data_IF_704719629418
#
_entry.id   IF_704719629418
#
_cell.length_a   1.000
_cell.length_b   1.000
_cell.length_c   1.000
_cell.angle_alpha   90.00
_cell.angle_beta   90.00
_cell.angle_gamma   90.00
#
_symmetry.space_group_name_H-M   'P 1'
#
loop_
_entity.id
_entity.type
_entity.pdbx_description
1 polymer ?
#
# COMPACT_ATOMS: atom_id res chain seq x y z
N UNK A 1 15.85 4.38 -2.06
CA UNK A 1 15.87 5.06 -3.12
C UNK A 1 15.09 5.54 -3.52
N UNK A 2 14.79 6.41 -4.45
CA UNK A 2 14.23 7.85 -4.93
C UNK A 2 14.09 7.43 -6.14
N UNK A 3 12.58 7.36 -6.92
CA UNK A 3 12.43 7.91 -7.99
C UNK A 3 12.41 9.52 -8.05
N UNK A 4 12.79 9.80 -9.05
CA UNK A 4 12.58 11.22 -9.03
C UNK A 4 12.24 11.96 -10.66
N UNK A 5 12.44 11.27 -11.20
CA UNK A 5 11.91 11.41 -12.90
C UNK A 5 11.31 10.19 -13.23
N UNK A 6 10.54 10.09 -14.01
CA UNK A 6 9.93 8.74 -14.87
C UNK A 6 10.15 8.89 -16.15
N UNK A 7 10.17 8.25 -17.41
CA UNK A 7 9.81 8.28 -18.58
C UNK A 7 8.68 8.86 -19.27
N UNK A 8 7.92 9.18 -18.66
CA UNK A 8 6.72 9.65 -19.03
C UNK A 8 7.32 11.01 -20.14
N UNK A 9 8.13 11.78 -19.50
CA UNK A 9 9.23 13.06 -20.40
C UNK A 9 9.93 13.10 -21.51
N UNK A 10 9.15 13.05 -22.71
CA UNK A 10 10.49 12.25 -23.53
C UNK A 10 11.40 13.25 -23.63
N UNK A 11 11.47 14.81 -23.19
CA UNK A 11 12.41 15.64 -23.10
C UNK A 11 13.32 15.19 -22.79
N UNK A 12 13.24 14.66 -21.26
CA UNK A 12 13.79 14.36 -20.53
C UNK A 12 14.50 12.97 -19.89
N UNK A 13 15.44 12.27 -19.22
CA UNK A 13 16.42 10.94 -19.10
C UNK A 13 15.87 10.40 -17.74
N UNK A 14 15.39 9.45 -17.40
CA UNK A 14 14.79 9.10 -16.32
C UNK A 14 16.05 9.18 -14.64
N UNK A 15 15.32 9.50 -13.92
CA UNK A 15 16.39 10.24 -12.87
C UNK A 15 15.94 9.17 -11.49
N UNK A 16 16.90 8.30 -10.76
CA UNK A 16 16.78 7.75 -9.70
C UNK A 16 17.77 8.04 -8.58
N UNK A 17 18.14 8.28 -7.42
CA UNK A 17 18.60 8.55 -6.43
C UNK A 17 18.73 7.72 -5.52
N UNK A 18 19.81 6.88 -5.04
CA UNK A 18 20.40 6.14 -4.03
C UNK A 18 20.72 7.20 -2.71
N UNK A 19 20.49 6.99 -1.22
CA UNK A 19 21.09 7.47 -0.46
C UNK A 19 21.72 6.51 0.41
N UNK A 20 23.06 6.53 0.24
CA UNK A 20 23.77 5.63 1.23
C UNK A 20 24.77 6.15 2.35
N UNK A 21 25.08 5.45 3.24
CA UNK A 21 25.43 5.77 4.29
C UNK A 21 26.92 5.07 3.97
N UNK A 22 27.91 6.42 3.93
CA UNK A 22 29.10 6.27 3.74
C UNK A 22 29.90 5.45 5.46
N UNK A 23 30.80 4.20 5.00
CA UNK A 23 30.85 3.39 6.73
C UNK A 23 32.12 4.08 7.21
N UNK A 24 33.02 5.23 6.45
CA UNK A 24 34.24 6.17 6.98
C UNK A 24 34.30 6.95 7.58
N UNK A 25 32.91 7.36 7.21
CA UNK A 25 32.77 8.96 7.54
C UNK A 25 31.05 9.16 8.68
N UNK A 26 30.52 8.27 8.59
CA UNK A 26 28.68 8.29 8.74
C UNK A 26 28.23 9.33 7.82
N UNK A 27 28.97 10.18 7.08
CA UNK A 27 27.86 10.76 6.18
C UNK A 27 27.50 10.27 5.04
N UNK A 28 26.42 10.92 4.53
CA UNK A 28 25.42 10.54 3.49
C UNK A 28 26.11 10.60 2.39
N UNK A 29 26.20 9.88 1.27
CA UNK A 29 26.36 9.81 -0.19
C UNK A 29 25.50 9.27 -1.20
N UNK A 30 24.93 10.66 -1.88
CA UNK A 30 24.53 10.72 -2.43
C UNK A 30 24.72 9.93 -4.08
N UNK A 31 24.30 9.02 -4.73
CA UNK A 31 24.26 8.50 -5.83
C UNK A 31 22.82 8.52 -7.02
N UNK A 32 22.97 9.02 -8.20
CA UNK A 32 22.04 9.89 -9.49
C UNK A 32 22.64 8.78 -10.21
N UNK A 33 21.77 8.16 -10.81
CA UNK A 33 21.44 7.53 -12.09
C UNK A 33 20.13 7.29 -13.13
N UNK A 34 20.06 7.30 -14.21
CA UNK A 34 19.31 6.78 -14.87
C UNK A 34 19.10 5.39 -14.90
N UNK A 35 18.02 4.59 -14.55
CA UNK A 35 17.35 3.51 -13.95
C UNK A 35 16.91 2.44 -14.76
N UNK A 36 17.19 3.17 -16.32
CA UNK A 36 17.22 1.90 -17.61
C UNK A 36 18.04 1.53 -17.98
N UNK A 37 19.36 2.63 -18.09
CA UNK A 37 20.89 2.41 -18.69
C UNK A 37 22.12 2.26 -17.76
N UNK A 38 21.37 2.28 -16.85
CA UNK A 38 22.75 2.53 -15.78
C UNK A 38 23.64 3.44 -15.28
N UNK A 39 23.84 4.82 -16.44
CA UNK A 39 24.40 5.73 -16.60
C UNK A 39 24.04 6.38 -15.59
N UNK A 40 25.48 7.40 -14.99
CA UNK A 40 25.25 8.53 -14.19
C UNK A 40 25.50 9.27 -14.11
N UNK A 41 24.50 10.38 -13.52
CA UNK A 41 24.41 11.57 -14.07
C UNK A 41 25.76 12.71 -13.13
N UNK A 42 25.59 12.82 -12.47
CA UNK A 42 26.28 13.27 -11.38
C UNK A 42 27.27 12.75 -10.51
N UNK A 43 27.23 12.02 -10.92
CA UNK A 43 28.55 10.85 -9.80
C UNK A 43 28.07 10.53 -8.65
N UNK A 44 29.45 10.39 -8.21
CA UNK A 44 29.37 10.03 -6.60
C UNK A 44 29.35 11.51 -5.76
N UNK A 45 28.33 12.02 -5.38
CA UNK A 45 28.32 13.46 -4.51
C UNK A 45 28.48 12.96 -2.91
N UNK A 46 29.38 13.51 -1.91
CA UNK A 46 29.39 12.88 -0.48
C UNK A 46 28.90 14.18 -0.14
N UNK A 47 27.31 14.79 0.45
CA UNK A 47 27.18 15.05 1.33
C UNK A 47 27.99 15.50 2.88
N UNK A 48 27.86 16.69 3.40
CA UNK A 48 28.66 17.02 4.69
C UNK A 48 28.31 16.66 5.79
N UNK A 49 26.90 16.25 5.50
CA UNK A 49 25.83 15.49 6.92
C UNK A 49 25.23 14.42 6.81
N UNK A 50 24.94 13.89 7.80
CA UNK A 50 24.03 12.86 8.03
C UNK A 50 22.73 12.83 7.77
N UNK A 51 21.96 11.97 6.70
CA UNK A 51 20.73 12.57 6.55
C UNK A 51 20.15 11.57 7.49
N UNK A 52 18.97 11.87 8.06
CA UNK A 52 18.17 10.83 8.83
C UNK A 52 16.80 10.64 8.70
N UNK A 53 15.75 11.56 7.09
CA UNK A 53 14.86 11.15 6.97
C UNK A 53 15.13 11.97 5.59
N UNK A 54 14.54 11.45 4.36
CA UNK A 54 14.25 11.83 2.96
C UNK A 54 12.86 11.87 2.69
N UNK A 55 12.27 12.74 2.11
CA UNK A 55 10.89 12.85 1.68
C UNK A 55 10.64 13.49 0.05
N UNK A 56 10.28 12.75 -0.62
CA UNK A 56 9.57 13.49 -1.87
C UNK A 56 8.55 14.53 -2.00
N UNK A 57 9.14 15.50 -2.43
CA UNK A 57 8.05 16.44 -2.82
C UNK A 57 7.15 16.33 -4.09
N UNK A 58 5.37 16.54 -3.74
CA UNK A 58 4.84 16.48 -4.93
C UNK A 58 4.51 17.43 -5.81
N UNK A 59 5.68 18.31 -5.80
CA UNK A 59 5.00 19.58 -6.78
C UNK A 59 6.98 18.99 -7.27
N UNK A 60 6.99 19.04 -8.38
CA UNK A 60 7.94 19.86 -9.35
C UNK A 60 8.87 20.39 -10.10
N UNK A 61 10.15 20.91 -9.98
CA UNK A 61 10.99 21.61 -10.64
C UNK A 61 10.58 21.95 -11.72
N UNK A 62 11.63 23.12 -12.26
CA UNK A 62 11.47 23.95 -13.95
C UNK A 62 11.87 22.19 -14.68
N UNK A 63 12.98 21.40 -14.09
CA UNK A 63 13.15 20.31 -15.12
C UNK A 63 12.28 18.78 -14.86
N UNK A 64 11.43 19.11 -14.36
CA UNK A 64 10.35 17.91 -13.97
C UNK A 64 11.05 16.82 -13.37
N UNK A 65 11.63 17.39 -12.30
CA UNK A 65 12.06 16.38 -11.29
C UNK A 65 11.61 16.83 -10.28
N UNK A 66 10.99 15.48 -9.51
CA UNK A 66 10.52 15.70 -8.01
C UNK A 66 11.67 16.17 -7.06
N UNK A 67 12.05 17.16 -6.14
CA UNK A 67 12.43 17.22 -5.37
C UNK A 67 12.62 16.44 -4.15
N UNK A 68 13.43 16.39 -3.10
CA UNK A 68 14.13 15.43 -1.97
C UNK A 68 14.37 16.24 -0.89
N UNK A 69 13.49 16.52 0.12
CA UNK A 69 13.86 16.91 1.18
C UNK A 69 14.97 16.08 2.36
N UNK A 70 15.73 16.66 2.69
CA UNK A 70 16.85 15.83 3.09
C UNK A 70 17.12 16.25 4.37
N UNK A 71 16.45 15.19 5.55
CA UNK A 71 16.92 16.40 6.92
C UNK A 71 17.84 15.46 7.36
N UNK A 72 18.91 16.50 7.93
CA UNK A 72 20.23 16.02 8.59
C UNK A 72 20.05 15.64 10.14
N UNK A 73 21.09 15.44 10.63
CA UNK A 73 21.36 14.67 12.09
C UNK A 73 21.05 15.94 13.06
N UNK A 74 20.93 17.36 12.80
CA UNK A 74 20.59 18.16 13.55
C UNK A 74 18.88 18.69 13.40
N UNK A 75 18.32 17.98 12.51
CA UNK A 75 17.09 18.02 12.04
C UNK A 75 16.78 19.60 11.04
N UNK A 76 17.93 19.95 10.61
CA UNK A 76 17.62 20.67 9.70
C UNK A 76 17.40 20.56 8.18
N UNK A 77 16.35 21.01 7.78
CA UNK A 77 16.04 20.43 6.29
C UNK A 77 17.14 21.28 4.79
N UNK A 78 17.23 19.76 4.09
CA UNK A 78 18.24 20.82 2.77
C UNK A 78 17.66 19.80 1.98
N UNK A 79 17.44 20.71 0.68
CA UNK A 79 16.27 20.88 -0.77
C UNK A 79 17.98 20.01 -1.76
N UNK A 80 17.02 18.77 -2.62
CA UNK A 80 18.00 18.26 -3.34
C UNK A 80 17.21 17.60 -4.95
N UNK A 81 17.77 18.12 -5.69
CA UNK A 81 18.80 19.36 -6.20
C UNK A 81 18.55 20.72 -5.81
N UNK A 82 19.85 21.05 -4.81
CA UNK A 82 19.03 22.91 -4.36
C UNK A 82 19.17 23.75 -5.86
N UNK A 83 20.21 23.91 -6.57
CA UNK A 83 19.86 25.08 -7.36
C UNK A 83 19.04 25.41 -8.42
N UNK A 84 18.05 24.12 -8.22
CA UNK A 84 17.06 24.04 -9.23
C UNK A 84 15.65 24.38 -8.71
N UNK A 85 14.88 25.86 -8.89
CA UNK A 85 14.07 26.29 -8.39
C UNK A 85 12.67 25.03 -8.58
N UNK A 86 11.33 25.10 -7.81
CA UNK A 86 10.32 24.93 -7.78
C UNK A 86 9.50 25.22 -9.19
N UNK A 87 8.83 24.09 -9.58
CA UNK A 87 7.79 25.28 -10.67
C UNK A 87 6.41 25.66 -9.98
N UNK A 88 6.03 25.60 -8.46
CA UNK A 88 5.15 26.30 -8.16
C UNK A 88 5.75 26.52 -6.26
N UNK A 89 4.91 27.10 -5.43
CA UNK A 89 5.15 26.62 -4.47
C UNK A 89 4.22 25.67 -3.69
N UNK A 90 4.84 24.73 -3.37
CA UNK A 90 4.64 23.30 -2.47
C UNK A 90 3.29 23.86 -1.06
N UNK A 91 2.62 22.80 -1.51
CA UNK A 91 1.43 23.26 0.25
C UNK A 91 2.49 22.49 1.02
N UNK A 92 1.68 23.62 2.20
CA UNK A 92 2.76 23.20 3.80
C UNK A 92 2.92 21.51 3.98
N UNK A 93 4.23 21.04 4.48
CA UNK A 93 4.86 19.82 4.13
C UNK A 93 5.21 19.56 5.96
N UNK A 94 4.39 17.95 6.42
CA UNK A 94 4.84 17.79 7.79
C UNK A 94 5.80 16.52 6.95
N UNK A 95 6.60 16.57 8.35
CA UNK A 95 7.57 15.27 8.01
C UNK A 95 7.89 14.88 9.20
N UNK A 96 7.90 13.17 9.79
CA UNK A 96 8.29 12.75 11.06
C UNK A 96 9.47 12.52 10.38
N UNK A 97 9.80 12.23 11.77
CA UNK A 97 11.64 11.64 12.09
C UNK A 97 11.11 10.83 13.31
N UNK A 98 11.59 9.71 12.74
CA UNK A 98 11.24 8.51 14.13
C UNK A 98 12.67 7.84 14.36
N UNK A 99 13.07 7.90 15.62
CA UNK A 99 14.14 7.08 16.38
C UNK A 99 13.80 5.97 17.20
N UNK A 100 13.93 4.75 16.72
CA UNK A 100 13.58 3.36 16.90
C UNK A 100 14.10 2.93 18.31
N UNK A 101 15.77 3.51 18.28
CA UNK A 101 16.39 3.00 19.54
C UNK A 101 15.83 3.26 20.68
N UNK A 102 15.68 5.08 20.83
CA UNK A 102 15.31 5.98 21.63
C UNK A 102 13.80 5.76 21.71
N UNK A 103 13.10 5.20 20.71
CA UNK A 103 11.61 5.51 21.30
C UNK A 103 11.01 6.93 21.08
N UNK A 104 11.96 7.79 20.40
CA UNK A 104 11.92 8.77 19.99
C UNK A 104 10.88 9.20 18.30
N UNK A 105 9.11 9.86 18.55
CA UNK A 105 8.92 10.37 16.93
C UNK A 105 8.65 11.86 17.21
N UNK A 106 9.43 12.45 16.26
CA UNK A 106 9.14 14.21 16.30
C UNK A 106 8.20 14.25 14.52
N UNK A 107 7.35 15.43 14.95
CA UNK A 107 6.76 16.35 14.22
C UNK A 107 7.31 17.38 13.54
N UNK A 108 7.41 17.83 12.34
CA UNK A 108 8.35 19.40 11.84
C UNK A 108 7.06 19.40 10.91
N UNK A 109 7.09 20.66 10.83
CA UNK A 109 6.53 21.67 9.77
C UNK A 109 7.54 22.52 8.69
N UNK A 110 6.73 22.66 7.45
CA UNK A 110 8.06 22.79 6.56
C UNK A 110 7.67 23.82 5.51
N UNK A 111 7.55 24.97 5.49
CA UNK A 111 7.04 25.89 4.43
C UNK A 111 7.92 25.65 3.77
N UNK A 112 8.32 25.36 2.48
CA UNK A 112 9.60 25.37 1.55
C UNK A 112 9.42 26.31 0.81
N UNK A 113 10.46 27.30 0.39
CA UNK A 113 9.94 28.34 -0.57
C UNK A 113 10.42 27.86 -2.21
N UNK A 114 9.65 28.72 -2.98
CA UNK A 114 9.96 28.09 -4.42
C UNK A 114 11.32 27.84 -4.96
N UNK A 115 12.22 29.34 -4.47
CA UNK A 115 13.59 29.59 -4.42
C UNK A 115 14.58 29.77 -3.45
N UNK A 116 15.78 29.64 -3.48
CA UNK A 116 17.06 29.72 -2.35
C UNK A 116 16.76 27.81 -1.49
N UNK A 117 17.91 28.17 -0.69
CA UNK A 117 17.85 27.36 0.14
C UNK A 117 17.86 27.06 1.01
N UNK A 118 17.50 27.95 1.87
CA UNK A 118 17.52 28.65 3.16
C UNK A 118 15.33 28.27 3.58
N UNK A 119 15.34 27.00 4.31
CA UNK A 119 14.20 26.81 4.85
C UNK A 119 14.43 26.68 6.31
N UNK A 120 13.59 26.25 7.18
CA UNK A 120 13.63 25.95 8.87
C UNK A 120 12.76 24.95 9.07
N UNK A 121 12.69 23.90 9.63
CA UNK A 121 12.09 22.58 10.29
C UNK A 121 11.69 23.50 11.64
N UNK A 122 10.17 23.72 11.96
CA UNK A 122 9.30 23.79 12.85
C UNK A 122 8.79 22.31 13.66
N UNK A 123 9.33 22.34 14.81
CA UNK A 123 9.02 21.20 15.25
C UNK A 123 7.56 21.97 16.23
N UNK A 124 6.52 20.68 15.79
CA UNK A 124 4.97 20.84 15.68
C UNK A 124 4.66 19.72 17.21
N UNK A 125 5.18 18.32 17.02
CA UNK A 125 4.73 18.10 18.49
C UNK A 125 6.02 16.50 18.31
N UNK A 126 5.91 16.26 19.55
CA UNK A 126 6.84 15.33 20.09
C UNK A 126 6.39 14.00 20.76
N UNK A 127 6.37 12.81 20.45
CA UNK A 127 6.27 11.62 21.31
C UNK A 127 6.91 10.65 21.91
N UNK A 128 7.17 10.13 22.71
CA UNK A 128 8.11 9.11 23.11
C UNK A 128 7.87 8.27 23.69
N UNK A 129 8.28 6.73 23.39
CA UNK A 129 8.07 5.47 23.47
C UNK A 129 9.21 5.14 24.75
N UNK A 130 9.29 5.01 25.83
CA UNK A 130 10.43 4.89 27.25
C UNK A 130 10.38 3.82 27.04
N UNK A 131 11.82 3.33 27.64
CA UNK A 131 12.03 1.79 27.92
C UNK A 131 11.14 1.25 29.41
N UNK A 132 10.74 0.03 29.40
CA UNK A 132 11.31 -0.93 28.53
C UNK A 132 10.44 -1.29 27.08
N UNK A 133 9.76 -0.29 27.17
CA UNK A 133 9.23 -0.56 25.92
C UNK A 133 9.91 -0.05 24.28
N UNK A 134 10.25 -1.32 23.12
CA UNK A 134 10.95 -1.26 21.90
C UNK A 134 10.28 -0.59 20.75
N UNK A 135 10.44 -0.22 19.86
CA UNK A 135 9.56 0.29 18.45
C UNK A 135 10.07 -0.75 17.83
N UNK A 136 9.28 -2.09 17.43
CA UNK A 136 9.37 -3.15 16.07
C UNK A 136 9.16 -2.78 15.19
N UNK A 137 7.91 -2.08 14.45
CA UNK A 137 8.10 -1.66 13.38
C UNK A 137 6.85 -0.34 13.04
N UNK A 138 7.42 -0.11 12.11
CA UNK A 138 6.26 1.53 11.48
C UNK A 138 5.72 1.22 10.24
N UNK A 139 4.50 1.33 9.89
CA UNK A 139 3.58 0.98 8.80
C UNK A 139 2.68 2.01 8.30
N UNK A 140 3.10 2.49 7.00
CA UNK A 140 2.22 3.78 6.61
C UNK A 140 1.56 3.18 5.15
N UNK A 141 0.98 3.37 4.92
CA UNK A 141 -0.36 3.18 3.89
C UNK A 141 1.23 3.45 2.57
N UNK A 142 1.04 2.51 1.15
CA UNK A 142 1.30 2.77 0.27
C UNK A 142 1.60 4.05 -0.73
N UNK A 143 2.84 4.94 -1.12
CA UNK A 143 1.92 5.95 -1.80
C UNK A 143 1.56 6.38 -3.23
N UNK A 144 1.67 5.06 -3.95
CA UNK A 144 1.34 4.78 -5.09
C UNK A 144 -0.31 4.01 -4.93
N UNK A 145 -0.50 3.61 -3.78
CA UNK A 145 -2.06 3.13 -3.31
C UNK A 145 -2.76 4.19 -3.53
N UNK A 146 -4.25 3.76 -4.30
CA UNK A 146 -5.06 4.68 -4.68
C UNK A 146 -6.21 3.99 -4.15
N UNK A 147 -7.82 4.43 -3.31
CA UNK A 147 -8.70 4.21 -2.78
C UNK A 147 -10.00 4.48 -3.60
N UNK A 148 -10.68 3.45 -4.45
CA UNK A 148 -11.63 4.01 -5.45
C UNK A 148 -12.76 4.00 -4.76
N UNK A 149 -13.42 3.31 -3.78
CA UNK A 149 -14.75 3.25 -2.65
C UNK A 149 -14.66 3.92 -1.31
N UNK A 150 -14.82 5.34 -1.17
CA UNK A 150 -14.79 5.84 0.13
C UNK A 150 -15.85 5.11 1.17
N UNK A 151 -16.82 4.45 0.94
CA UNK A 151 -17.65 4.09 1.52
C UNK A 151 -17.76 2.05 1.09
N UNK A 152 -18.87 1.46 1.97
CA UNK A 152 -19.46 0.38 1.96
C UNK A 152 -20.80 0.06 2.00
N UNK A 153 -21.21 -0.38 1.19
CA UNK A 153 -22.87 -0.43 1.08
C UNK A 153 -23.08 -1.62 2.08
N UNK A 154 -23.98 -1.45 3.16
CA UNK A 154 -24.90 -2.60 4.02
C UNK A 154 -25.79 -3.01 3.54
N UNK A 155 -26.42 -3.81 3.89
CA UNK A 155 -27.46 -4.38 3.52
C UNK A 155 -29.01 -3.87 3.78
N UNK A 156 -29.04 -3.04 4.81
CA UNK A 156 -29.41 -1.79 4.69
C UNK A 156 -29.78 -0.59 3.45
N UNK A 157 -29.08 -0.52 2.63
CA UNK A 157 -28.73 0.20 1.51
C UNK A 157 -27.64 1.67 2.28
N UNK A 158 -27.85 1.91 3.80
CA UNK A 158 -27.22 2.57 4.49
C UNK A 158 -25.57 2.40 3.55
N UNK A 159 -24.33 3.72 4.03
CA UNK A 159 -22.94 3.49 3.88
C UNK A 159 -22.52 3.80 4.88
N UNK A 160 -21.23 2.94 5.33
CA UNK A 160 -20.35 2.78 6.12
C UNK A 160 -19.03 3.65 5.43
N UNK A 161 -18.82 4.85 5.96
CA UNK A 161 -18.00 5.49 5.01
C UNK A 161 -16.13 4.70 6.05
N UNK A 162 -15.55 4.47 4.72
CA UNK A 162 -14.19 4.29 5.73
C UNK A 162 -13.32 5.70 5.78
N UNK A 163 -12.37 5.54 7.10
CA UNK A 163 -11.71 6.34 7.64
C UNK A 163 -10.39 6.61 6.64
N UNK A 164 -10.03 7.21 5.90
CA UNK A 164 -9.00 7.39 5.26
C UNK A 164 -8.28 8.26 5.65
N UNK A 165 -7.24 8.41 6.71
CA UNK A 165 -5.99 9.45 6.61
C UNK A 165 -5.04 8.77 5.88
N UNK A 166 -4.53 9.94 5.30
CA UNK A 166 -3.21 9.58 4.35
C UNK A 166 -1.76 10.31 5.10
N UNK A 167 -2.13 10.93 6.10
CA UNK A 167 -1.22 10.86 7.15
C UNK A 167 -1.33 10.13 8.65
N UNK A 168 -1.90 8.93 8.64
CA UNK A 168 -1.39 7.96 9.56
C UNK A 168 -0.59 6.82 9.14
N UNK A 169 -0.17 6.94 10.71
CA UNK A 169 1.06 5.53 10.60
C UNK A 169 0.75 4.98 11.70
N UNK A 170 1.20 3.84 11.34
CA UNK A 170 0.60 2.19 12.55
C UNK A 170 1.94 2.37 12.72
N UNK A 171 2.57 2.36 14.37
CA UNK A 171 3.37 2.21 14.79
C UNK A 171 3.53 0.64 16.16
N UNK A 172 3.88 -0.30 15.78
CA UNK A 172 3.99 -1.33 16.85
C UNK A 172 5.21 -1.27 17.99
N UNK A 173 4.63 -1.46 19.20
CA UNK A 173 5.92 -1.18 20.41
C UNK A 173 5.68 -2.47 21.25
N UNK A 174 6.98 -2.95 21.75
CA UNK A 174 6.81 -4.25 22.09
C UNK A 174 7.80 -3.68 24.17
N UNK A 175 6.63 -4.21 25.07
CA UNK A 175 7.13 -4.36 25.91
C UNK A 175 7.46 -5.40 26.71
N UNK A 176 8.41 -5.46 27.63
CA UNK A 176 8.50 -7.07 28.51
C UNK A 176 7.16 -6.53 29.65
N UNK A 177 6.38 -7.56 29.89
CA UNK A 177 5.65 -7.64 31.19
C UNK A 177 5.88 -8.84 32.16
N UNK A 178 5.68 -8.45 33.44
CA UNK A 178 6.12 -9.27 34.10
C UNK A 178 4.80 -10.61 34.51
N UNK A 179 3.63 -10.20 34.27
CA UNK A 179 2.11 -11.33 33.54
C UNK A 179 2.19 -11.49 32.46
N UNK A 180 2.22 -10.74 31.76
CA UNK A 180 2.14 -11.15 30.35
C UNK A 180 3.63 -11.73 29.68
N UNK A 181 4.66 -11.74 29.72
CA UNK A 181 5.55 -11.91 29.35
C UNK A 181 6.36 -10.77 28.70
N UNK A 182 6.01 -10.62 27.45
CA UNK A 182 5.15 -9.35 26.47
C UNK A 182 4.17 -9.20 25.80
N UNK A 183 4.48 -7.53 25.98
CA UNK A 183 2.65 -6.98 25.48
C UNK A 183 3.04 -6.01 24.33
N UNK A 184 2.64 -6.80 23.23
CA UNK A 184 2.84 -5.84 21.47
C UNK A 184 1.82 -4.76 21.83
N UNK A 185 1.71 -3.80 21.28
CA UNK A 185 0.66 -2.37 21.13
C UNK A 185 0.90 -2.10 19.93
N UNK A 186 -0.13 -1.52 19.26
CA UNK A 186 -0.57 -1.26 17.72
C UNK A 186 -0.87 0.26 18.21
N UNK A 187 -0.59 1.18 18.14
CA UNK A 187 -0.62 2.87 17.89
C UNK A 187 -0.76 3.28 16.61
N UNK A 188 -1.81 4.32 16.17
CA UNK A 188 -2.48 4.71 15.48
C UNK A 188 -2.20 5.90 15.60
N UNK A 189 -1.33 7.02 14.53
CA UNK A 189 -0.69 8.47 15.04
C UNK A 189 -0.63 8.97 14.07
N UNK A 190 -1.44 9.90 14.33
CA UNK A 190 -1.59 11.22 12.40
C UNK A 190 -0.33 11.92 12.73
N UNK A 191 0.39 11.68 11.85
CA UNK A 191 1.97 12.83 11.50
C UNK A 191 1.74 14.13 11.81
N UNK A 192 0.78 14.78 11.27
CA UNK A 192 0.69 16.12 10.92
C UNK A 192 -0.02 16.54 12.52
N UNK A 193 -0.82 16.21 13.28
CA UNK A 193 -0.65 16.31 14.22
C UNK A 193 -0.23 15.82 16.36
N UNK A 194 0.13 14.67 15.40
CA UNK A 194 0.94 14.07 16.82
C UNK A 194 -0.17 13.34 17.74
N UNK A 195 -1.66 13.48 17.25
CA UNK A 195 -2.35 12.66 17.90
C UNK A 195 -2.20 10.91 18.11
N UNK A 196 -2.34 10.43 18.59
CA UNK A 196 -3.05 8.63 18.76
C UNK A 196 -4.20 8.69 18.65
N UNK A 197 -4.67 8.40 17.27
CA UNK A 197 -6.04 8.71 16.84
C UNK A 197 -6.68 6.57 17.76
N UNK A 198 -5.65 5.73 17.68
CA UNK A 198 -6.55 4.27 18.59
C UNK A 198 -5.20 3.84 18.64
N UNK A 199 -5.43 3.30 20.07
CA UNK A 199 -4.05 2.22 20.60
C UNK A 199 -4.91 0.98 21.12
N UNK A 200 -4.30 -0.30 20.85
CA UNK A 200 -4.83 -2.04 20.96
C UNK A 200 -3.41 -2.80 21.44
N UNK A 201 -4.06 -3.20 22.45
CA UNK A 201 -2.83 -4.20 23.55
C UNK A 201 -3.09 -5.65 23.47
N UNK A 202 -2.08 -6.61 22.67
CA UNK A 202 -2.23 -7.20 22.66
C UNK A 202 -1.22 -8.64 23.96
N UNK A 203 -1.67 -9.83 24.25
CA UNK A 203 -1.37 -9.91 25.55
C UNK A 203 -0.29 -10.84 24.92
N UNK A 204 0.75 -11.58 25.46
CA UNK A 204 1.37 -12.35 25.44
C UNK A 204 1.57 -12.32 23.90
N UNK A 205 2.23 -11.99 22.91
CA UNK A 205 2.54 -11.69 21.80
C UNK A 205 4.03 -11.68 21.66
N UNK A 206 4.54 -12.43 20.79
CA UNK A 206 6.28 -12.22 20.44
C UNK A 206 6.41 -12.40 19.14
N UNK A 207 7.45 -12.45 19.09
CA UNK A 207 8.27 -12.62 17.55
C UNK A 207 8.05 -14.14 16.54
N UNK A 208 7.42 -14.22 14.98
CA UNK A 208 8.13 -12.75 14.07
C UNK A 208 6.61 -12.51 13.89
N UNK A 209 7.05 -10.68 13.85
CA UNK A 209 5.81 -9.66 13.95
C UNK A 209 5.95 -9.22 12.35
N UNK A 210 4.49 -9.18 11.72
CA UNK A 210 4.20 -8.26 10.75
C UNK A 210 3.37 -7.19 10.19
N UNK A 211 3.20 -6.06 10.13
CA UNK A 211 2.91 -4.75 10.22
C UNK A 211 2.32 -4.91 8.70
N UNK A 212 1.34 -4.78 8.34
CA UNK A 212 0.60 -4.02 6.99
C UNK A 212 0.03 -2.85 7.30
N UNK A 213 -0.07 -1.96 6.45
CA UNK A 213 -0.91 -0.55 6.47
C UNK A 213 -1.35 -0.51 4.94
N UNK A 214 -2.87 -0.58 4.76
CA UNK A 214 -3.63 -0.24 3.34
C UNK A 214 -4.74 0.29 3.30
N UNK A 215 -5.59 1.29 2.74
CA UNK A 215 -6.68 2.03 2.56
C UNK A 215 -6.88 2.52 4.13
N UNK A 216 -7.66 1.99 4.76
CA UNK A 216 -8.46 1.93 5.61
C UNK A 216 -8.43 1.01 6.96
N UNK A 217 -7.50 0.05 6.79
CA UNK A 217 -7.46 -1.22 7.29
C UNK A 217 -5.69 -1.60 7.74
N UNK A 218 -5.91 -1.91 8.89
CA UNK A 218 -4.10 -3.06 9.21
C UNK A 218 -4.55 -4.50 9.49
N UNK A 219 -3.51 -4.93 9.42
CA UNK A 219 -3.20 -6.43 9.70
C UNK A 219 -1.64 -6.31 10.94
N UNK A 220 -1.82 -7.37 11.59
CA UNK A 220 -0.61 -7.32 12.57
C UNK A 220 -0.63 -8.65 12.84
N UNK A 221 0.29 -9.46 12.05
CA UNK A 221 0.49 -10.77 12.35
C UNK A 221 1.45 -10.95 13.83
N UNK A 222 1.21 -11.80 14.78
CA UNK A 222 2.60 -12.28 15.57
C UNK A 222 2.01 -13.60 16.52
N UNK A 223 3.43 -14.30 17.26
CA UNK A 223 3.13 -15.64 18.04
C UNK A 223 2.60 -15.40 18.97
N UNK A 224 1.20 -16.01 19.22
CA UNK A 224 0.56 -15.82 20.58
C UNK A 224 1.56 -16.83 21.58
N UNK A 225 2.46 -16.49 22.69
CA UNK A 225 3.01 -17.69 23.64
C UNK A 225 1.64 -18.20 24.42
N UNK A 226 0.75 -17.96 24.35
CA UNK A 226 -0.08 -18.54 25.17
C UNK A 226 -0.71 -19.60 24.90
N UNK A 227 -1.02 -19.50 23.06
CA UNK A 227 -1.88 -20.75 22.44
C UNK A 227 -0.89 -21.22 21.83
N UNK A 228 0.28 -20.93 21.85
CA UNK A 228 1.50 -21.39 20.58
C UNK A 228 1.13 -21.46 19.22
N UNK A 229 0.55 -20.36 18.70
CA UNK A 229 0.24 -20.14 17.39
C UNK A 229 0.62 -18.65 16.80
N UNK A 230 0.15 -18.70 15.39
CA UNK A 230 0.52 -17.56 14.95
C UNK A 230 -0.50 -16.66 14.83
N UNK A 231 -1.28 -15.93 15.32
CA UNK A 231 -2.48 -15.25 14.90
C UNK A 231 -2.26 -13.62 14.12
N UNK A 232 -3.49 -13.65 13.40
CA UNK A 232 -3.01 -12.67 12.39
C UNK A 232 -4.36 -11.59 13.21
N UNK A 233 -4.00 -10.62 13.82
CA UNK A 233 -5.18 -9.37 14.03
C UNK A 233 -5.62 -8.39 12.59
N UNK A 234 -6.98 -8.10 12.18
CA UNK A 234 -7.62 -7.51 11.19
C UNK A 234 -8.00 -6.43 11.88
N UNK A 235 -7.71 -4.71 11.45
CA UNK A 235 -8.31 -3.73 12.01
C UNK A 235 -8.94 -3.10 10.92
N UNK A 236 -10.17 -2.81 10.90
CA UNK A 236 -10.45 -1.91 10.23
C UNK A 236 -11.56 -0.62 10.53
N UNK A 237 -10.60 0.68 10.48
CA UNK A 237 -11.38 1.88 10.72
C UNK A 237 -12.24 2.33 9.54
N UNK A 238 -13.65 3.21 10.57
CA UNK A 238 -14.71 3.88 9.29
C UNK A 238 -15.04 4.79 10.31
N UNK A 239 -15.50 5.63 9.56
CA UNK A 239 -15.98 7.44 9.93
C UNK A 239 -17.70 6.91 10.87
N UNK A 240 -17.74 8.03 11.99
CA UNK A 240 -18.78 7.93 12.91
C UNK A 240 -19.75 8.44 12.20
N UNK A 241 -20.17 7.27 11.42
CA UNK A 241 -22.06 7.44 10.86
C UNK A 241 -22.20 8.63 9.45
N UNK A 242 -21.25 9.85 9.44
CA UNK A 242 -21.46 10.83 8.54
C UNK A 242 -19.63 11.38 8.35
N UNK A 243 -19.53 11.10 7.17
CA UNK A 243 -18.12 11.74 6.65
C UNK A 243 -18.06 13.26 7.39
N UNK A 244 -16.79 13.56 7.73
CA UNK A 244 -16.45 14.68 8.94
C UNK A 244 -16.83 15.86 7.67
N UNK A 245 -15.97 15.53 6.12
CA UNK A 245 -16.05 16.63 5.18
C UNK A 245 -16.32 15.16 4.43
N UNK A 246 -16.40 15.85 2.63
CA UNK A 246 -16.58 14.85 1.66
C UNK A 246 -15.99 15.33 0.55
N UNK A 247 -15.14 16.62 0.83
CA UNK A 247 -14.46 16.82 -0.53
C UNK A 247 -12.79 16.75 -0.41
N UNK A 248 -12.23 17.04 0.99
CA UNK A 248 -11.02 17.58 1.76
C UNK A 248 -10.81 16.85 2.83
N UNK A 249 -10.25 15.78 3.21
CA UNK A 249 -9.20 15.47 4.42
C UNK A 249 -8.69 16.56 4.65
N UNK A 250 -8.59 16.96 6.06
CA UNK A 250 -7.78 17.64 6.59
C UNK A 250 -7.26 17.35 8.28
N UNK A 251 -5.66 16.88 8.11
CA UNK A 251 -5.46 16.73 10.19
C UNK A 251 -5.42 17.96 10.59
N UNK A 252 -5.25 19.56 10.30
CA UNK A 252 -5.24 20.53 10.95
C UNK A 252 -6.52 20.87 11.01
N UNK A 253 -6.91 20.66 12.52
CA UNK A 253 -8.63 20.81 12.68
C UNK A 253 -9.26 19.95 12.49
N UNK A 254 -9.18 18.62 12.12
CA UNK A 254 -9.58 17.21 11.51
C UNK A 254 -10.52 16.70 12.94
N UNK A 255 -11.18 16.26 12.50
CA UNK A 255 -12.38 15.64 13.65
C UNK A 255 -11.82 15.10 14.85
N UNK A 256 -13.09 15.71 15.88
CA UNK A 256 -12.45 15.66 17.38
C UNK A 256 -12.93 13.90 17.98
N UNK A 257 -13.71 13.50 16.67
CA UNK A 257 -14.61 11.98 16.82
C UNK A 257 -13.73 10.85 16.48
N UNK A 258 -13.06 10.38 17.45
CA UNK A 258 -12.33 8.75 17.19
C UNK A 258 -13.27 8.12 16.24
N UNK A 259 -12.51 7.02 15.01
CA UNK A 259 -12.79 6.10 14.13
C UNK A 259 -13.92 5.33 14.59
N UNK A 260 -14.89 4.87 14.44
CA UNK A 260 -15.25 3.49 14.69
C UNK A 260 -13.95 2.11 14.11
N UNK A 261 -13.74 1.77 15.13
CA UNK A 261 -12.41 0.14 14.82
C UNK A 261 -12.75 -1.30 14.87
N UNK A 262 -13.27 -1.55 13.81
CA UNK A 262 -14.06 -3.03 14.01
C UNK A 262 -12.40 -3.87 13.74
N UNK A 263 -12.17 -5.27 14.78
CA UNK A 263 -11.37 -5.85 15.14
C UNK A 263 -11.53 -7.43 14.99
N UNK A 264 -10.71 -8.16 14.18
CA UNK A 264 -11.30 -9.74 14.49
C UNK A 264 -9.80 -10.48 14.50
N UNK A 265 -9.35 -11.35 14.90
CA UNK A 265 -8.22 -12.56 15.05
C UNK A 265 -8.50 -13.27 14.11
N UNK A 266 -7.17 -14.00 13.67
CA UNK A 266 -7.33 -14.94 13.06
C UNK A 266 -5.98 -15.66 12.89
N UNK A 267 -6.21 -17.42 12.85
CA UNK A 267 -5.19 -18.15 13.01
C UNK A 267 -4.31 -18.56 11.71
N UNK A 268 -3.29 -18.60 12.02
CA UNK A 268 -2.47 -18.91 10.76
C UNK A 268 -1.77 -20.50 10.77
N UNK A 269 -2.30 -21.35 10.05
CA UNK A 269 -1.53 -22.83 10.36
C UNK A 269 0.06 -22.89 9.47
N UNK A 270 1.06 -21.85 10.79
CA UNK A 270 2.42 -21.74 10.25
C UNK A 270 2.92 -20.43 10.39
N UNK A 271 4.91 -20.45 10.10
CA UNK A 271 5.35 -19.22 10.47
C UNK A 271 5.67 -18.38 8.98
N UNK A 272 5.12 -17.16 9.37
CA UNK A 272 5.21 -16.07 8.20
C UNK A 272 6.96 -15.23 8.04
N UNK A 273 7.38 -15.47 7.09
CA UNK A 273 8.49 -14.11 6.39
C UNK A 273 8.55 -13.67 6.19
N UNK A 274 7.39 -13.07 5.54
CA UNK A 274 6.71 -11.71 4.82
C UNK A 274 5.44 -11.35 4.40
N UNK A 275 4.96 -10.42 4.82
CA UNK A 275 3.77 -9.83 4.12
C UNK A 275 3.73 -8.96 3.45
N UNK A 276 2.69 -8.83 2.33
CA UNK A 276 2.54 -7.47 1.32
C UNK A 276 0.90 -8.01 0.74
N UNK A 277 -0.08 -6.90 1.12
CA UNK A 277 -0.80 -6.49 -0.17
C UNK A 277 -0.49 -6.46 -1.50
N UNK A 278 -1.67 -6.41 -2.20
CA UNK A 278 -1.45 -6.06 -3.75
C UNK A 278 -1.99 -4.44 -4.08
N UNK A 279 -1.59 -3.92 -5.09
CA UNK A 279 -1.79 -2.88 -5.15
C UNK A 279 -1.63 -2.90 -6.91
N UNK A 280 -2.50 -1.68 -7.32
CA UNK A 280 -3.13 -1.26 -8.66
C UNK A 280 -3.69 -0.36 -8.46
N UNK A 281 -3.45 0.58 -10.34
CA UNK A 281 -3.07 1.83 -10.56
C UNK A 281 -4.64 2.48 -9.87
N UNK A 282 -5.62 1.60 -10.15
CA UNK A 282 -7.18 2.72 -9.52
C UNK A 282 -7.59 2.41 -8.07
N UNK A 283 -7.05 0.97 -7.82
CA UNK A 283 -7.72 0.25 -6.33
C UNK A 283 -9.11 -0.44 -6.63
N UNK A 284 -9.53 -0.35 -8.30
CA UNK A 284 -10.58 -1.11 -8.27
C UNK A 284 -10.75 -2.74 -7.79
N UNK A 285 -9.82 -3.76 -8.09
CA UNK A 285 -9.79 -4.39 -7.93
C UNK A 285 -9.58 -5.33 -6.65
N UNK A 286 -10.07 -6.04 -6.21
CA UNK A 286 -10.03 -7.24 -5.09
C UNK A 286 -8.54 -6.84 -4.61
N UNK A 287 -8.21 -6.53 -2.94
CA UNK A 287 -7.22 -6.73 -2.61
C UNK A 287 -6.77 -7.88 -1.50
N UNK A 288 -5.80 -8.65 -2.49
CA UNK A 288 -5.59 -9.73 -2.09
C UNK A 288 -4.02 -9.72 -1.26
N UNK A 289 -3.70 -10.37 -0.09
CA UNK A 289 -2.63 -10.56 0.81
C UNK A 289 -1.78 -11.48 0.48
N UNK A 290 -0.77 -11.11 -0.15
CA UNK A 290 1.00 -12.18 -0.17
C UNK A 290 1.41 -12.68 1.04
N UNK A 291 1.25 -13.52 1.87
CA UNK A 291 1.92 -14.41 2.26
C UNK A 291 3.18 -15.37 2.30
N UNK A 292 4.20 -14.91 2.72
CA UNK A 292 5.71 -15.79 2.20
C UNK A 292 5.73 -16.97 3.34
N UNK A 293 5.28 -17.93 3.21
CA UNK A 293 5.65 -18.80 4.56
C UNK A 293 7.62 -19.62 5.14
N UNK A 294 7.22 -19.55 6.20
CA UNK A 294 8.78 -20.43 6.40
C UNK A 294 8.95 -21.90 5.80
N UNK A 295 7.66 -22.14 5.31
CA UNK A 295 8.24 -23.64 4.60
C UNK A 295 8.57 -23.53 2.88
N UNK A 296 8.77 -22.05 2.64
CA UNK A 296 8.72 -21.38 1.43
C UNK A 296 7.23 -21.29 0.24
N UNK A 297 6.54 -21.55 0.70
CA UNK A 297 5.02 -21.17 -0.33
C UNK A 297 4.84 -19.92 -0.50
N UNK A 298 4.01 -19.38 -1.03
CA UNK A 298 4.03 -17.68 -0.94
C UNK A 298 2.42 -18.32 -1.74
N UNK A 299 1.51 -17.67 -0.56
CA UNK A 299 0.13 -17.41 -0.37
C UNK A 299 -0.65 -16.66 -0.67
N UNK A 300 -1.25 -16.06 -2.08
CA UNK A 300 -2.27 -15.25 -1.91
C UNK A 300 -3.90 -15.68 -1.32
N UNK A 301 -4.29 -15.05 -0.23
CA UNK A 301 -5.05 -14.82 0.07
C UNK A 301 -6.03 -13.49 0.35
N UNK A 302 -7.38 -13.54 -0.18
CA UNK A 302 -8.34 -12.58 -0.38
C UNK A 302 -8.47 -11.61 0.78
N UNK A 303 -8.68 -10.71 0.80
CA UNK A 303 -9.12 -9.75 2.23
C UNK A 303 -10.23 -10.01 2.79
N UNK A 304 -11.40 -10.77 1.82
CA UNK A 304 -12.72 -11.35 2.19
C UNK A 304 -12.58 -12.40 3.40
N UNK A 305 -11.34 -12.85 3.38
CA UNK A 305 -11.19 -14.11 4.77
C UNK A 305 -10.88 -12.98 5.66
N UNK A 306 -9.89 -12.08 6.09
CA UNK A 306 -9.64 -11.22 7.33
C UNK A 306 -10.82 -10.14 7.26
N UNK A 307 -11.71 -10.43 6.62
CA UNK A 307 -12.60 -8.99 6.82
C UNK A 307 -13.05 -9.09 8.60
N UNK A 308 -12.58 -8.30 9.49
CA UNK A 308 -13.33 -8.02 10.71
C UNK A 308 -14.69 -8.32 10.72
N UNK A 309 -15.61 -7.97 9.58
CA UNK A 309 -16.93 -7.53 9.81
C UNK A 309 -17.36 -8.93 9.72
N UNK A 310 -16.55 -10.81 9.33
CA UNK A 310 -17.13 -11.81 9.04
C UNK A 310 -18.21 -11.87 10.38
N UNK A 311 -19.51 -12.63 10.48
CA UNK A 311 -20.35 -12.53 11.85
C UNK A 311 -19.98 -14.02 12.43
N UNK A 312 -20.23 -13.87 13.72
CA UNK A 312 -19.87 -15.10 14.18
C UNK A 312 -21.14 -16.12 14.51
N UNK A 313 -21.85 -16.72 13.29
CA UNK A 313 -22.80 -17.34 13.12
C UNK A 313 -23.46 -17.49 11.72
N UNK A 314 -24.72 -16.72 12.08
CA UNK A 314 -25.85 -16.64 10.09
C UNK A 314 -24.89 -15.60 9.53
N UNK A 315 -25.25 -16.31 7.78
CA UNK A 315 -24.84 -14.88 7.29
C UNK A 315 -25.23 -13.95 7.61
N UNK A 316 -24.56 -12.44 7.56
CA UNK A 316 -25.08 -11.29 6.76
C UNK A 316 -25.73 -11.33 5.54
N UNK A 317 -26.95 -10.51 5.17
CA UNK A 317 -27.48 -10.08 3.94
C UNK A 317 -26.15 -9.41 3.01
N UNK A 318 -25.53 -8.74 3.43
CA UNK A 318 -24.17 -8.45 2.98
C UNK A 318 -23.36 -9.47 1.76
N UNK A 319 -23.77 -10.75 2.18
CA UNK A 319 -22.68 -11.89 1.61
C UNK A 319 -21.76 -12.04 2.38
N UNK A 320 -21.37 -11.77 3.33
CA UNK A 320 -20.20 -11.93 4.35
C UNK A 320 -20.00 -13.11 4.93
N UNK A 321 -18.54 -13.30 4.27
CA UNK A 321 -18.49 -14.88 4.72
C UNK A 321 -18.55 -15.21 6.26
N UNK A 322 -19.24 -16.11 6.83
CA UNK A 322 -18.87 -16.48 7.92
C UNK A 322 -17.80 -16.60 8.90
N UNK A 323 -17.46 -16.33 10.59
CA UNK A 323 -16.31 -15.95 11.07
C UNK A 323 -15.42 -17.40 10.85
N UNK A 324 -14.38 -17.60 10.35
CA UNK A 324 -13.94 -18.97 10.63
C UNK A 324 -12.42 -18.45 11.16
N UNK A 325 -11.94 -18.88 12.63
CA UNK A 325 -10.74 -18.52 12.83
C UNK A 325 -9.66 -19.10 12.41
N UNK A 326 -9.75 -19.90 11.83
CA UNK A 326 -8.41 -20.54 11.05
C UNK A 326 -8.56 -20.58 9.69
N UNK A 327 -7.54 -19.97 9.08
CA UNK A 327 -7.29 -19.43 7.56
C UNK A 327 -6.94 -20.87 7.06
N UNK A 328 -7.42 -21.39 5.55
CA UNK A 328 -7.21 -22.08 4.97
C UNK A 328 -6.08 -22.25 4.40
N UNK A 329 -5.13 -22.66 3.72
CA UNK A 329 -4.08 -22.82 3.60
C UNK A 329 -4.43 -24.06 1.99
N UNK A 330 -4.89 -23.35 1.31
CA UNK A 330 -5.25 -23.88 -0.15
C UNK A 330 -3.96 -24.46 -1.03
N UNK A 331 -3.66 -25.26 -1.85
CA UNK A 331 -2.39 -25.51 -2.45
C UNK A 331 -2.78 -24.56 -3.65
N UNK A 332 -4.05 -24.58 -4.02
CA UNK A 332 -4.34 -23.76 -5.46
C UNK A 332 -4.17 -22.54 -5.00
N UNK A 333 -4.15 -21.76 -3.60
CA UNK A 333 -3.46 -20.30 -3.25
C UNK A 333 -2.07 -20.00 -3.17
N UNK A 334 -1.58 -21.22 -3.51
CA UNK A 334 0.15 -21.35 -3.80
C UNK A 334 0.49 -20.85 -4.71
N UNK A 335 0.86 -19.34 -5.14
CA UNK A 335 0.94 -18.33 -6.60
C UNK A 335 2.76 -18.94 -7.05
N UNK A 336 3.87 -19.73 -6.31
CA UNK A 336 4.64 -19.94 -6.81
C UNK A 336 4.55 -21.41 -6.66
N UNK A 337 3.87 -22.14 -7.19
CA UNK A 337 3.54 -23.38 -7.28
C UNK A 337 4.70 -24.58 -6.82
N UNK A 338 5.34 -25.02 -7.55
CA UNK A 338 6.25 -25.86 -7.28
C UNK A 338 7.87 -25.37 -7.16
N UNK A 339 8.17 -23.88 -6.71
CA UNK A 339 9.02 -23.21 -6.50
C UNK A 339 9.13 -22.60 -5.57
N UNK A 340 9.72 -23.68 -4.57
CA UNK A 340 9.94 -22.97 -3.20
C UNK A 340 10.68 -22.60 -2.87
N UNK A 341 10.71 -21.16 -2.07
CA UNK A 341 11.59 -19.54 -2.10
C UNK A 341 12.21 -19.80 -0.61
N UNK A 342 13.01 -20.48 -0.19
CA UNK A 342 13.17 -20.62 1.01
C UNK A 342 14.30 -19.08 1.63
N UNK A 343 14.23 -19.00 2.63
CA UNK A 343 14.34 -17.21 3.54
C UNK A 343 14.37 -15.96 3.03
N UNK A 344 13.03 -15.36 2.77
CA UNK A 344 12.40 -14.20 2.32
C UNK A 344 12.70 -13.63 3.12
N UNK A 345 13.30 -12.71 2.81
CA UNK A 345 13.25 -11.22 3.37
C UNK A 345 12.74 -10.39 3.02
N UNK A 346 11.55 -10.48 1.57
CA UNK A 346 10.35 -9.34 1.36
C UNK A 346 9.64 -9.72 0.12
N UNK A 347 8.64 -8.58 0.35
CA UNK A 347 7.55 -9.28 -1.27
C UNK A 347 7.60 -7.64 -1.53
N UNK A 348 7.69 -7.33 -3.01
CA UNK A 348 7.62 -6.18 -3.28
C UNK A 348 6.27 -6.63 -4.80
N UNK A 349 5.36 -5.23 -3.97
CA UNK A 349 4.35 -5.42 -5.25
C UNK A 349 3.93 -3.62 -6.08
N UNK A 350 4.07 -3.37 -7.16
CA UNK A 350 3.96 -2.81 -7.97
C UNK A 350 2.23 -2.98 -8.57
N UNK A 351 1.31 -1.77 -9.01
CA UNK A 351 0.65 -1.57 -9.93
C UNK A 351 1.62 -2.08 -11.46
N UNK A 352 0.22 -2.80 -12.27
CA UNK A 352 0.82 -3.46 -13.89
C UNK A 352 -0.18 -1.65 -14.68
N UNK A 353 -0.19 -1.86 -16.15
CA UNK A 353 -0.76 -0.93 -16.67
C UNK A 353 -2.33 -0.99 -16.57
N UNK A 354 -2.82 -2.60 -16.35
CA UNK A 354 -4.15 -2.90 -16.21
C UNK A 354 -4.56 -2.81 -15.22
N UNK A 355 -5.75 -2.72 -14.72
CA UNK A 355 -6.07 -2.88 -13.86
C UNK A 355 -6.60 -4.20 -12.86
N UNK A 356 -6.66 -4.95 -13.49
CA UNK A 356 -6.50 -6.48 -12.99
C UNK A 356 -5.60 -7.26 -12.53
N UNK A 357 -4.08 -6.63 -12.75
CA UNK A 357 -2.97 -6.92 -12.60
C UNK A 357 -1.91 -6.70 -11.54
N UNK A 358 -1.86 -7.55 -10.91
CA UNK A 358 -0.38 -6.74 -9.67
C UNK A 358 0.84 -7.61 -10.38
N UNK A 359 1.72 -7.01 -10.18
CA UNK A 359 3.35 -7.63 -10.33
C UNK A 359 4.16 -7.60 -9.36
N UNK A 360 4.35 -8.61 -8.80
CA UNK A 360 5.02 -9.13 -7.38
C UNK A 360 6.42 -9.94 -7.53
N UNK A 361 7.43 -9.19 -6.79
CA UNK A 361 8.73 -9.47 -6.46
C UNK A 361 9.35 -9.50 -5.38
N UNK A 362 9.98 -10.79 -5.06
CA UNK A 362 9.85 -11.45 -4.05
C UNK A 362 11.54 -11.66 -3.75
N UNK A 363 11.76 -11.37 -2.99
CA UNK A 363 13.71 -11.58 -2.79
C UNK A 363 13.94 -11.94 -1.48
N UNK A 364 14.95 -12.55 -1.20
CA UNK A 364 15.46 -13.55 -0.52
C UNK A 364 17.17 -13.92 -1.15
N UNK A 365 17.05 -15.30 0.08
CA UNK A 365 18.05 -16.14 -0.51
C UNK A 365 17.87 -16.15 -2.42
N UNK A 366 16.77 -16.49 -2.70
CA UNK A 366 16.14 -16.97 -4.21
C UNK A 366 15.83 -15.55 -4.44
N UNK A 367 14.96 -14.99 -6.21
CA UNK A 367 14.59 -14.25 -6.17
C UNK A 367 13.38 -15.08 -7.41
N UNK A 368 12.33 -14.20 -7.22
CA UNK A 368 11.01 -14.56 -7.87
C UNK A 368 10.22 -13.38 -8.35
N UNK A 369 9.66 -13.41 -9.48
CA UNK A 369 8.71 -12.69 -10.30
C UNK A 369 7.76 -13.49 -10.68
N UNK A 370 6.25 -12.66 -10.70
CA UNK A 370 5.39 -13.17 -11.36
C UNK A 370 4.29 -11.78 -11.48
N UNK A 371 3.11 -12.10 -11.75
CA UNK A 371 2.03 -11.56 -12.12
C UNK A 371 0.46 -12.12 -10.92
N UNK A 372 -0.02 -11.28 -10.60
CA UNK A 372 -0.94 -11.98 -9.53
C UNK A 372 -2.24 -10.81 -10.53
N UNK A 373 -3.75 -11.80 -10.43
CA UNK A 373 -4.97 -11.08 -11.17
C UNK A 373 -5.33 -11.06 -9.48
N UNK A 374 -5.80 -10.31 -8.76
CA UNK A 374 -7.19 -10.72 -7.52
C UNK A 374 -8.29 -11.11 -7.78
N UNK A 375 -8.68 -10.74 -8.91
CA UNK A 375 -10.36 -10.47 -9.62
C UNK A 375 -10.28 -10.81 -10.91
N UNK A 376 -9.21 -11.56 -11.63
CA UNK A 376 -9.13 -12.20 -13.08
C UNK A 376 -9.07 -11.23 -13.15
N UNK A 377 -8.85 -11.68 -14.43
CA UNK A 377 -8.10 -10.82 -15.76
C UNK A 377 -9.86 -10.20 -16.53
N UNK A 378 -10.12 -9.30 -15.69
CA UNK A 378 -11.32 -8.73 -16.29
C UNK A 378 -11.04 -7.78 -17.68
N UNK A 379 -9.63 -6.84 -17.76
CA UNK A 379 -9.68 -5.99 -18.46
C UNK A 379 -8.97 -6.64 -19.76
N UNK A 380 -8.66 -7.67 -19.61
CA UNK A 380 -8.14 -8.74 -20.90
C UNK A 380 -9.23 -9.28 -21.30
N UNK A 381 -9.31 -9.96 -23.08
CA UNK A 381 -9.80 -11.17 -23.24
C UNK A 381 -9.48 -12.42 -22.75
N UNK A 382 -10.26 -13.08 -22.65
CA UNK A 382 -9.87 -14.68 -22.16
C UNK A 382 -8.97 -15.36 -23.30
N UNK A 383 -7.71 -16.01 -22.61
CA UNK A 383 -6.78 -16.81 -23.56
C UNK A 383 -7.66 -17.87 -23.71
N UNK A 384 -8.83 -18.33 -23.93
CA UNK A 384 -8.79 -19.28 -24.60
C UNK A 384 -10.58 -18.91 -25.48
N UNK A 385 -10.50 -17.72 -25.67
CA UNK A 385 -11.62 -17.05 -26.41
C UNK A 385 -11.52 -17.81 -28.05
N UNK A 386 -12.66 -18.32 -28.16
CA UNK A 386 -13.27 -18.93 -29.15
C UNK A 386 -13.29 -17.55 -30.65
N UNK A 387 -12.57 -17.26 -31.18
CA UNK A 387 -12.32 -16.52 -32.38
C UNK A 387 -13.41 -17.20 -33.46
N UNK A 388 -13.35 -18.70 -33.71
CA UNK A 388 -13.60 -19.47 -35.06
C UNK A 388 -15.30 -18.77 -34.37
N UNK A 389 -15.71 -19.14 -33.81
CA UNK A 389 -17.26 -19.54 -33.56
C UNK A 389 -18.24 -18.02 -33.82
N UNK A 390 -17.57 -16.70 -33.81
CA UNK A 390 -17.57 -15.51 -33.93
C UNK A 390 -17.48 -15.57 -34.79
N UNK A 391 -16.34 -16.14 -35.86
CA UNK A 391 -16.31 -15.59 -37.34
C UNK A 391 -18.15 -16.44 -37.93
N UNK A 392 -17.90 -17.63 -37.62
CA UNK A 392 -18.45 -18.44 -38.23
C UNK A 392 -19.90 -18.02 -38.37
N UNK A 393 -20.39 -17.60 -37.04
CA UNK A 393 -21.82 -17.35 -36.67
C UNK A 393 -21.97 -15.93 -37.18
N UNK A 394 -21.43 -14.94 -37.95
CA UNK A 394 -21.32 -13.32 -38.13
C UNK A 394 -21.33 -14.05 -39.66
N UNK A 395 -20.37 -14.76 -40.61
CA UNK A 395 -20.74 -14.84 -41.78
C UNK A 395 -21.87 -15.38 -41.97
N UNK A 396 -22.58 -16.49 -41.22
CA UNK A 396 -23.82 -17.28 -41.65
C UNK A 396 -24.88 -16.49 -41.28
N UNK A 397 -25.01 -15.61 -40.15
CA UNK A 397 -25.83 -13.87 -40.35
C UNK A 397 -26.19 -13.27 -41.46
N UNK A 398 -24.39 -12.87 -42.02
CA UNK A 398 -24.81 -11.93 -42.55
C UNK A 398 -25.14 -12.42 -44.47
N UNK A 399 -24.62 -13.83 -44.69
CA UNK A 399 -24.97 -14.58 -45.91
C UNK A 399 -26.69 -14.81 -45.74
N UNK A 400 -27.07 -15.08 -44.09
CA UNK A 400 -28.75 -15.22 -44.14
C UNK A 400 -29.48 -14.17 -44.87
N UNK A 401 -28.90 -12.75 -43.75
CA UNK A 401 -29.12 -11.62 -44.28
C UNK A 401 -29.63 -11.04 -45.90
N UNK A 402 -28.10 -11.21 -46.13
CA UNK A 402 -28.62 -11.35 -47.86
C UNK A 402 -29.81 -11.95 -48.27
N UNK A 403 -29.90 -13.11 -48.21
CA UNK A 403 -30.95 -13.55 -48.49
C UNK A 403 -32.18 -13.97 -48.37
N UNK A 404 -32.07 -13.82 -47.32
CA UNK A 404 -33.30 -13.08 -46.52
C UNK A 404 -34.10 -11.54 -47.66
N UNK A 405 -33.09 -10.87 -47.45
CA UNK A 405 -33.38 -9.15 -48.10
C UNK A 405 -33.84 -9.52 -49.76
N UNK A 406 -33.60 -10.41 -50.79
CA UNK A 406 -33.37 -11.01 -51.45
C UNK A 406 -34.91 -11.15 -52.05
N UNK A 407 -35.27 -12.52 -50.91
CA UNK A 407 -36.70 -13.23 -50.63
C UNK A 407 -37.42 -12.36 -50.55
N UNK A 408 -37.31 -11.07 -49.77
CA UNK A 408 -38.54 -10.22 -49.14
C UNK A 408 -38.61 -9.03 -50.17
N UNK A 409 -37.56 -8.52 -51.17
CA UNK A 409 -38.00 -7.83 -51.91
C UNK A 409 -38.68 -8.57 -53.17
N UNK A 410 -38.11 -9.67 -53.53
CA UNK A 410 -39.17 -10.52 -54.72
C UNK A 410 -40.45 -10.74 -54.12
N UNK A 411 -40.58 -10.65 -52.52
CA UNK A 411 -42.19 -11.59 -51.84
C UNK A 411 -42.75 -9.69 -51.83
N UNK A 412 -42.43 -8.74 -51.61
CA UNK A 412 -43.27 -7.71 -51.70
C UNK A 412 -43.02 -7.15 -53.19
N UNK A 413 -42.74 -7.18 -53.96
CA UNK A 413 -42.44 -6.86 -55.62
C UNK A 413 -44.36 -7.75 -56.06
N UNK A 414 -43.94 -9.10 -55.75
CA UNK A 414 -45.12 -9.99 -55.92
C UNK A 414 -46.49 -9.28 -55.51
N UNK A 415 -46.44 -8.89 -53.91
CA UNK A 415 -47.22 -8.42 -53.73
C UNK A 415 -48.10 -6.51 -54.13
N UNK A 416 -46.66 -5.55 -54.63
CA UNK A 416 -46.82 -4.64 -55.10
C UNK A 416 -47.92 -4.83 -56.85
N UNK A 417 -47.71 -5.93 -57.32
CA UNK A 417 -48.05 -6.28 -58.52
C UNK A 417 -49.95 -7.33 -58.16
N UNK A 418 -50.07 -7.30 -57.18
CA UNK A 418 -51.24 -7.64 -57.59
C UNK A 418 -52.74 -7.21 -56.86
#
# INVERSE_FOLDING_TARGET
>A
MYLQRNSKHLSYSPMCTLLLKSENSENTVLFTFNPINGKFIDGVQQLPYRVVQAVLLPVLNVESVRSLILFDSFNNPHLYPADVPLSSKPPPVYVYIANPTNGLFQGFYLDVPISGNEFSAKEVWKTQFNKPTQVIAIGSRDAMEHVHSQGRVLSDRSVLYKYVNPNMVAILTLAPDTTHKSVLTLHLLDTVSGIIIYSVVHKRASHPIHLIHSENWLLCSYYNDKTRRTEIASYELYDSHQPSNSTDFSSVGGSIIPPIVEKQAYILPGFLQAMKPTITEKGITSKHILMATTTGHLLEVPWAFLDPRRPLGEPKEEGAIPYIPELPMLSESMINYNKSLMRVDGIYTTPSSLESTCLVFVYGLDLFYTRVAPSKTFDVLKEDFDYLVIIIVTTVLLVSAYVTKNLASQKALKQAWK
#
